data_IF_868946838239
#
_entry.id   IF_868946838239
#
_cell.length_a   1.000
_cell.length_b   1.000
_cell.length_c   1.000
_cell.angle_alpha   90.00
_cell.angle_beta   90.00
_cell.angle_gamma   90.00
#
_symmetry.space_group_name_H-M   'P 1'
#
loop_
_entity.id
_entity.type
_entity.pdbx_description
1 polymer ?
#
# COMPACT_ATOMS: atom_id res chain seq x y z
N UNK A 1 3.90 48.01 -17.67
CA UNK A 1 4.23 46.93 -18.75
C UNK A 1 4.85 46.13 -17.96
N UNK A 2 3.86 45.00 -17.56
CA UNK A 2 4.60 43.57 -16.67
C UNK A 2 4.87 43.18 -17.72
N UNK A 3 6.19 42.58 -18.13
CA UNK A 3 6.47 41.43 -19.21
C UNK A 3 6.16 39.86 -18.69
N UNK A 4 4.92 39.63 -19.46
CA UNK A 4 4.50 38.54 -19.27
C UNK A 4 5.56 37.02 -19.24
N UNK A 5 6.50 36.67 -18.08
CA UNK A 5 6.88 35.41 -18.77
C UNK A 5 6.61 34.53 -19.54
N UNK A 6 6.87 34.43 -20.87
CA UNK A 6 6.58 33.32 -21.76
C UNK A 6 7.20 31.88 -20.93
N UNK A 7 6.38 31.16 -20.34
CA UNK A 7 6.78 30.06 -19.90
C UNK A 7 6.85 29.16 -21.32
N UNK A 8 8.45 29.21 -21.31
CA UNK A 8 8.83 28.49 -23.28
C UNK A 8 8.67 27.04 -22.81
N UNK A 9 7.77 26.11 -23.46
CA UNK A 9 7.61 24.73 -23.55
C UNK A 9 8.75 24.44 -23.77
N UNK A 10 9.53 24.03 -22.86
CA UNK A 10 10.76 22.95 -23.38
C UNK A 10 10.07 21.68 -24.06
N UNK A 11 10.72 22.03 -26.02
CA UNK A 11 10.29 20.62 -26.31
C UNK A 11 10.53 19.56 -25.90
N UNK A 12 9.57 19.04 -26.15
CA UNK A 12 9.64 17.10 -25.57
C UNK A 12 10.78 16.39 -25.75
N UNK A 13 11.65 15.70 -25.25
CA UNK A 13 12.36 14.75 -24.83
C UNK A 13 12.23 13.79 -26.24
N UNK A 14 11.27 13.61 -26.65
CA UNK A 14 10.58 12.48 -28.02
C UNK A 14 9.64 13.13 -29.35
N UNK A 15 9.85 11.86 -30.33
CA UNK A 15 9.14 12.78 -31.20
C UNK A 15 7.74 11.29 -31.74
N UNK A 16 6.77 11.63 -31.91
CA UNK A 16 6.23 10.44 -32.79
C UNK A 16 6.85 9.59 -33.86
N UNK A 17 6.83 8.30 -33.97
CA UNK A 17 7.04 7.50 -35.24
C UNK A 17 5.98 7.87 -36.54
N UNK A 18 5.00 8.53 -36.55
CA UNK A 18 4.11 7.97 -37.43
C UNK A 18 2.92 6.99 -37.10
N UNK A 19 3.51 6.05 -36.22
CA UNK A 19 2.76 5.09 -36.46
C UNK A 19 2.09 5.14 -35.28
N UNK A 20 0.20 4.65 -35.37
CA UNK A 20 -0.62 4.63 -34.88
C UNK A 20 -1.67 3.23 -33.98
N UNK A 21 -2.00 3.32 -33.21
CA UNK A 21 -2.93 2.47 -32.66
C UNK A 21 -4.47 2.79 -31.74
N UNK A 22 -4.90 1.71 -31.96
CA UNK A 22 -6.18 2.01 -31.14
C UNK A 22 -6.46 1.01 -29.65
N UNK A 23 -6.53 1.75 -28.60
CA UNK A 23 -6.35 1.09 -27.20
C UNK A 23 -7.53 1.25 -26.77
N UNK A 24 -8.51 0.69 -26.29
CA UNK A 24 -9.61 0.73 -25.89
C UNK A 24 -10.36 1.54 -26.44
N UNK A 25 -10.20 1.86 -27.20
CA UNK A 25 -11.18 3.33 -28.41
C UNK A 25 -10.39 4.74 -28.20
N UNK A 26 -8.91 4.67 -27.77
CA UNK A 26 -8.66 5.69 -27.77
C UNK A 26 -7.26 5.35 -28.81
N UNK A 27 -6.77 6.61 -29.38
CA UNK A 27 -5.61 6.56 -30.64
C UNK A 27 -4.22 6.87 -29.76
N UNK A 28 -3.37 5.89 -30.01
CA UNK A 28 -2.31 6.32 -29.25
C UNK A 28 -1.07 6.46 -30.40
N UNK A 29 -0.49 7.16 -29.99
CA UNK A 29 0.77 7.27 -30.85
C UNK A 29 1.96 6.40 -30.16
N UNK A 30 3.20 5.88 -31.29
CA UNK A 30 4.37 5.27 -30.82
C UNK A 30 5.61 6.66 -30.77
N UNK A 31 6.36 6.45 -30.04
CA UNK A 31 7.47 7.31 -29.94
C UNK A 31 8.72 6.90 -29.92
N UNK A 32 9.63 8.24 -30.16
CA UNK A 32 11.10 7.43 -30.81
C UNK A 32 11.65 9.04 -29.77
N UNK A 33 12.85 8.19 -29.21
CA UNK A 33 14.04 9.25 -28.55
C UNK A 33 14.18 10.20 -29.32
N UNK A 34 14.73 11.98 -28.85
CA UNK A 34 15.47 12.57 -29.72
C UNK A 34 16.76 12.87 -28.79
N UNK A 35 16.50 12.11 -27.55
CA UNK A 35 17.87 12.64 -27.16
C UNK A 35 18.45 11.25 -25.82
N UNK A 36 19.29 11.03 -25.85
CA UNK A 36 19.97 10.13 -24.83
C UNK A 36 19.29 10.28 -22.86
N UNK A 37 18.93 9.04 -22.72
CA UNK A 37 18.00 9.30 -21.43
C UNK A 37 19.17 7.86 -20.89
N UNK A 38 20.33 8.46 -20.41
CA UNK A 38 21.26 7.06 -19.55
C UNK A 38 20.77 6.24 -18.10
N UNK A 39 19.66 7.37 -17.57
CA UNK A 39 19.26 6.43 -16.34
C UNK A 39 18.01 5.25 -16.77
N UNK A 40 17.94 5.10 -17.72
CA UNK A 40 16.95 4.30 -18.31
C UNK A 40 17.65 3.35 -19.67
N UNK A 41 19.07 3.67 -19.91
CA UNK A 41 19.35 3.12 -20.90
C UNK A 41 18.89 3.44 -22.70
N UNK A 42 18.53 4.55 -22.58
CA UNK A 42 17.53 5.12 -23.97
C UNK A 42 18.67 6.02 -24.69
N UNK A 43 19.08 5.64 -26.04
CA UNK A 43 19.81 6.70 -26.82
C UNK A 43 18.60 7.03 -27.76
N UNK A 44 19.35 8.36 -28.72
CA UNK A 44 18.40 9.13 -29.78
C UNK A 44 18.36 8.24 -30.65
N UNK A 45 17.02 8.28 -31.10
CA UNK A 45 16.83 7.44 -32.53
C UNK A 45 15.39 6.50 -31.92
N UNK A 46 15.97 5.74 -30.53
CA UNK A 46 15.25 4.33 -29.78
C UNK A 46 13.76 4.28 -30.00
N UNK A 47 13.07 3.08 -30.30
CA UNK A 47 11.87 3.55 -30.14
C UNK A 47 11.01 2.86 -28.80
N UNK A 48 10.21 3.77 -28.51
CA UNK A 48 9.54 3.22 -27.23
C UNK A 48 8.00 2.63 -27.74
N UNK A 49 7.15 2.79 -25.82
CA UNK A 49 5.62 2.21 -25.88
C UNK A 49 4.89 3.82 -26.79
N UNK A 50 3.78 3.55 -26.22
CA UNK A 50 2.60 4.31 -27.10
C UNK A 50 1.57 5.34 -25.57
N UNK A 51 1.48 6.77 -26.68
CA UNK A 51 1.01 7.65 -25.75
C UNK A 51 -0.11 8.58 -26.37
N UNK A 52 -1.03 9.20 -25.90
CA UNK A 52 -2.21 9.94 -26.37
C UNK A 52 -1.44 10.80 -26.85
N UNK A 53 -0.97 11.17 -26.17
CA UNK A 53 -0.43 13.16 -25.81
C UNK A 53 0.85 13.39 -25.65
N UNK A 54 1.32 14.49 -25.81
CA UNK A 54 2.77 15.03 -25.70
C UNK A 54 2.77 15.27 -24.23
N UNK A 55 1.23 15.38 -23.61
CA UNK A 55 1.58 15.76 -21.98
C UNK A 55 1.40 14.73 -21.44
N UNK A 56 0.95 13.68 -22.02
CA UNK A 56 1.17 12.25 -21.32
C UNK A 56 2.80 11.54 -20.97
N UNK A 57 3.75 12.08 -21.56
CA UNK A 57 5.07 12.15 -21.06
C UNK A 57 6.09 13.15 -21.10
N UNK A 58 6.51 13.38 -19.95
CA UNK A 58 7.30 14.58 -19.42
C UNK A 58 8.58 14.30 -18.64
N UNK A 59 9.65 15.57 -18.59
CA UNK A 59 10.92 15.32 -17.97
C UNK A 59 11.63 14.49 -18.73
N UNK A 60 12.03 13.76 -17.76
CA UNK A 60 13.08 12.26 -18.48
C UNK A 60 12.16 10.97 -18.68
N UNK A 61 11.31 10.79 -18.19
CA UNK A 61 10.70 9.45 -18.20
C UNK A 61 10.40 8.96 -19.49
N UNK A 62 10.50 7.56 -19.47
CA UNK A 62 10.34 6.86 -20.50
C UNK A 62 9.62 5.38 -20.70
N UNK A 63 8.74 5.36 -21.83
CA UNK A 63 8.34 3.98 -21.71
C UNK A 63 8.45 3.54 -22.76
N UNK A 64 8.83 1.90 -22.57
CA UNK A 64 9.17 0.94 -23.63
C UNK A 64 8.18 0.47 -24.03
N UNK A 65 8.65 -0.74 -24.94
CA UNK A 65 7.64 -1.77 -25.02
C UNK A 65 6.64 -1.70 -25.79
N UNK A 66 5.14 -2.37 -25.53
CA UNK A 66 3.61 -2.46 -25.63
C UNK A 66 3.17 -1.70 -25.17
N UNK A 67 3.75 -1.00 -23.89
CA UNK A 67 3.25 0.06 -22.70
C UNK A 67 2.79 1.11 -23.37
N UNK A 68 1.10 1.56 -22.69
CA UNK A 68 0.28 2.50 -23.21
C UNK A 68 -0.03 3.55 -22.19
N UNK A 69 -0.18 4.70 -22.48
CA UNK A 69 -0.67 5.69 -21.51
C UNK A 69 -1.22 6.64 -22.26
N UNK A 70 -2.72 6.68 -21.34
CA UNK A 70 -3.95 7.25 -22.07
C UNK A 70 -4.62 7.89 -21.43
N UNK A 71 -5.82 8.99 -22.06
CA UNK A 71 -7.56 9.36 -21.00
C UNK A 71 -6.56 9.83 -20.18
N UNK A 72 -5.38 10.91 -20.27
CA UNK A 72 -5.23 12.11 -19.09
C UNK A 72 -4.15 11.79 -18.26
N UNK A 73 -3.76 10.46 -18.33
CA UNK A 73 -2.63 9.98 -17.96
C UNK A 73 -1.23 10.50 -18.12
N UNK A 74 -0.56 10.69 -16.70
CA UNK A 74 1.09 11.48 -17.32
C UNK A 74 1.89 10.52 -16.20
N UNK A 75 3.17 10.01 -17.03
CA UNK A 75 4.73 10.08 -16.20
C UNK A 75 5.34 10.87 -16.88
N UNK A 76 6.08 10.95 -15.48
CA UNK A 76 7.02 12.44 -15.00
C UNK A 76 8.35 11.95 -14.77
N UNK A 77 8.90 12.56 -14.16
CA UNK A 77 10.41 12.77 -13.53
C UNK A 77 11.18 11.53 -14.08
N UNK A 78 11.85 10.69 -13.86
CA UNK A 78 12.94 9.73 -14.03
C UNK A 78 12.26 8.28 -13.87
N UNK A 79 10.76 8.38 -14.36
CA UNK A 79 9.90 7.13 -13.97
C UNK A 79 10.33 6.42 -15.59
N UNK A 80 10.01 5.06 -15.30
CA UNK A 80 10.12 3.89 -16.52
C UNK A 80 8.88 3.15 -16.30
N UNK A 81 8.09 2.87 -17.74
CA UNK A 81 7.25 2.45 -17.65
C UNK A 81 7.89 1.26 -18.74
N UNK A 82 7.28 0.17 -18.87
CA UNK A 82 7.84 -1.53 -19.51
C UNK A 82 6.73 -2.66 -19.60
N UNK A 83 7.42 -3.46 -20.49
CA UNK A 83 6.42 -4.76 -21.13
C UNK A 83 5.01 -4.19 -21.73
N UNK A 84 3.99 -4.85 -20.88
CA UNK A 84 1.94 -4.65 -21.56
C UNK A 84 1.58 -4.07 -20.76
N UNK A 85 2.10 -2.62 -19.90
CA UNK A 85 1.53 -1.85 -18.94
C UNK A 85 0.51 -1.24 -19.92
N UNK A 86 -1.20 -1.02 -19.14
CA UNK A 86 -1.46 0.03 -19.27
C UNK A 86 -1.60 1.26 -17.72
N UNK A 87 -1.57 2.64 -18.57
CA UNK A 87 -1.81 3.71 -17.34
C UNK A 87 -2.92 4.59 -18.05
N UNK A 88 -3.91 4.34 -17.77
CA UNK A 88 -5.20 5.71 -17.90
C UNK A 88 -5.86 5.94 -16.60
N UNK A 89 -6.99 6.97 -17.58
CA UNK A 89 -7.48 8.00 -16.65
C UNK A 89 -6.33 8.81 -16.17
N UNK A 90 -7.01 9.66 -14.85
CA UNK A 90 -6.08 10.67 -14.24
C UNK A 90 -4.39 10.26 -13.22
N UNK A 91 -4.34 8.75 -13.43
CA UNK A 91 -3.38 8.30 -12.99
C UNK A 91 -2.51 8.75 -13.22
N UNK A 92 -0.97 9.05 -12.18
CA UNK A 92 0.19 9.66 -12.20
C UNK A 92 1.91 8.55 -12.51
N UNK A 93 2.30 8.17 -12.83
CA UNK A 93 3.06 7.97 -12.36
C UNK A 93 4.80 8.52 -12.38
N UNK A 94 5.38 9.25 -11.20
CA UNK A 94 6.70 9.89 -11.49
C UNK A 94 7.44 9.63 -9.97
N UNK A 95 8.70 10.48 -10.43
CA UNK A 95 9.97 10.54 -10.09
C UNK A 95 10.89 9.39 -10.07
N UNK A 96 11.10 8.33 -8.88
CA UNK A 96 12.04 6.85 -10.02
C UNK A 96 11.27 6.11 -10.13
N UNK A 97 9.84 6.18 -9.90
CA UNK A 97 9.28 5.30 -9.65
C UNK A 97 9.20 3.97 -11.27
N UNK A 98 9.17 2.48 -11.47
CA UNK A 98 9.30 1.34 -12.20
C UNK A 98 7.99 0.80 -11.87
N UNK A 99 7.19 0.61 -13.19
CA UNK A 99 6.38 0.27 -13.96
C UNK A 99 6.78 -0.88 -14.54
N UNK A 100 6.46 -2.10 -14.50
CA UNK A 100 6.61 -3.30 -15.31
C UNK A 100 5.87 -4.40 -15.30
N UNK A 101 5.69 -4.73 -16.60
CA UNK A 101 4.81 -6.47 -16.74
C UNK A 101 3.64 -6.35 -17.02
N UNK A 102 2.51 -6.45 -16.60
CA UNK A 102 1.13 -6.67 -17.58
C UNK A 102 0.10 -6.22 -16.83
N UNK A 103 0.46 -5.39 -15.78
CA UNK A 103 -0.38 -4.37 -14.48
C UNK A 103 -1.30 -3.07 -15.43
N UNK A 104 -2.13 -3.00 -14.78
CA UNK A 104 -2.97 -1.75 -14.77
C UNK A 104 -2.82 -0.04 -13.82
N UNK A 105 -2.33 1.17 -13.76
CA UNK A 105 -2.57 2.33 -13.32
C UNK A 105 -3.47 2.76 -13.95
N UNK A 106 -4.63 2.69 -12.77
CA UNK A 106 -5.49 3.68 -13.64
C UNK A 106 -6.54 4.41 -12.77
N UNK A 107 -7.68 5.44 -13.03
CA UNK A 107 -8.46 6.12 -12.67
C UNK A 107 -7.63 7.42 -11.61
N UNK A 108 -7.13 7.86 -10.54
CA UNK A 108 -6.70 8.63 -10.20
C UNK A 108 -5.41 8.18 -8.99
N UNK A 109 -5.00 6.66 -9.81
CA UNK A 109 -3.66 6.32 -8.68
C UNK A 109 -2.59 7.13 -8.92
N UNK A 110 -1.50 6.86 -7.80
CA UNK A 110 -0.14 7.70 -7.99
C UNK A 110 0.97 6.69 -7.93
N UNK A 111 2.12 6.81 -8.14
CA UNK A 111 2.87 5.62 -8.27
C UNK A 111 3.93 6.53 -8.28
N UNK A 112 5.14 6.52 -7.17
CA UNK A 112 6.08 7.98 -7.22
C UNK A 112 6.99 7.38 -5.96
N UNK A 113 7.95 7.92 -6.07
CA UNK A 113 8.73 7.38 -4.91
C UNK A 113 10.54 7.09 -5.51
N UNK A 114 10.69 5.71 -5.31
CA UNK A 114 11.35 4.87 -5.64
C UNK A 114 10.42 3.37 -6.12
N UNK A 115 9.08 3.52 -5.70
CA UNK A 115 8.40 2.74 -5.84
C UNK A 115 8.31 1.53 -7.02
N UNK A 116 7.81 0.16 -7.05
CA UNK A 116 7.80 -0.88 -7.54
C UNK A 116 6.67 -1.34 -8.37
N UNK A 117 6.11 -1.47 -9.18
CA UNK A 117 4.91 -2.36 -9.65
C UNK A 117 5.50 -3.14 -10.84
N UNK A 118 5.22 -4.28 -10.31
CA UNK A 118 5.92 -5.85 -10.90
C UNK A 118 4.54 -6.34 -11.66
N UNK A 119 4.60 -7.17 -12.63
CA UNK A 119 3.98 -8.89 -12.79
C UNK A 119 2.58 -7.88 -13.24
N UNK A 120 1.51 -8.63 -12.57
CA UNK A 120 0.10 -7.97 -12.92
C UNK A 120 -0.35 -7.79 -11.94
N UNK A 121 0.81 -6.35 -11.34
CA UNK A 121 0.25 -5.86 -10.10
C UNK A 121 -0.93 -4.54 -10.22
N UNK A 122 -1.46 -4.01 -9.80
CA UNK A 122 -2.41 -2.83 -9.84
C UNK A 122 -2.61 -2.02 -9.29
N UNK A 123 -2.63 -0.56 -9.77
CA UNK A 123 -2.98 0.41 -8.49
C UNK A 123 -4.27 1.37 -9.37
N UNK A 124 -5.46 1.37 -9.16
CA UNK A 124 -6.38 2.02 -8.98
C UNK A 124 -7.50 2.61 -8.62
N UNK A 125 -8.43 3.60 -8.46
CA UNK A 125 -9.27 4.26 -7.67
C UNK A 125 -7.97 5.32 -7.32
N UNK A 126 -8.11 5.56 -5.88
CA UNK A 126 -7.42 7.44 -5.63
C UNK A 126 -6.12 6.70 -4.79
N UNK A 127 -5.37 5.38 -5.19
CA UNK A 127 -4.72 4.96 -4.44
C UNK A 127 -3.51 5.69 -4.25
N UNK A 128 -2.73 4.90 -3.82
CA UNK A 128 -1.33 5.65 -3.48
C UNK A 128 0.18 4.11 -3.45
N UNK A 129 1.28 4.14 -4.33
CA UNK A 129 2.00 3.56 -4.22
C UNK A 129 3.29 4.26 -4.22
N UNK A 130 4.06 4.85 -2.77
CA UNK A 130 5.36 5.55 -2.63
C UNK A 130 6.38 5.07 -1.87
N UNK A 131 7.70 5.78 -1.97
CA UNK A 131 8.79 5.68 -1.04
C UNK A 131 9.50 4.67 -1.95
N UNK A 132 9.71 3.03 -0.90
CA UNK A 132 10.74 2.17 -1.15
C UNK A 132 9.75 0.59 -1.81
N UNK A 133 8.46 1.16 -1.38
CA UNK A 133 7.31 0.13 -2.05
C UNK A 133 7.33 -0.65 -2.95
N UNK A 134 7.13 -1.76 -3.11
CA UNK A 134 6.75 -3.07 -4.05
C UNK A 134 5.20 -3.58 -4.18
N UNK A 135 4.55 -3.29 -5.14
CA UNK A 135 3.26 -4.63 -5.65
C UNK A 135 3.82 -5.13 -6.60
N UNK A 136 3.85 -6.66 -6.69
CA UNK A 136 3.60 -7.22 -7.68
C UNK A 136 3.17 -8.40 -7.91
N UNK A 137 2.89 -9.72 -8.91
CA UNK A 137 2.29 -10.42 -8.85
C UNK A 137 0.97 -10.26 -9.24
N UNK A 138 -0.08 -10.50 -8.81
CA UNK A 138 -1.52 -10.21 -9.18
C UNK A 138 -1.73 -9.46 -7.93
N UNK A 139 -1.23 -8.52 -6.94
CA UNK A 139 -1.38 -8.07 -6.15
C UNK A 139 -2.21 -6.58 -6.34
N UNK A 140 -3.50 -6.14 -5.94
CA UNK A 140 -4.46 -4.89 -5.78
C UNK A 140 -3.99 -4.13 -4.92
N UNK A 141 -4.14 -3.09 -5.52
CA UNK A 141 -4.33 -1.72 -4.69
C UNK A 141 -4.99 -0.74 -4.95
N UNK A 142 -6.40 -0.67 -4.34
CA UNK A 142 -7.54 -0.04 -5.00
C UNK A 142 -8.24 1.33 -3.47
N UNK A 143 -9.37 1.55 -3.51
CA UNK A 143 -10.36 1.92 -3.17
C UNK A 143 -9.50 3.09 -2.15
N UNK A 144 -8.10 3.82 -2.40
CA UNK A 144 -7.55 5.23 -1.54
C UNK A 144 -6.21 4.51 -0.64
N UNK A 145 -6.41 3.01 -1.08
CA UNK A 145 -5.07 2.43 -0.26
C UNK A 145 -4.09 2.97 -0.09
N UNK A 146 -2.95 2.81 0.61
CA UNK A 146 -1.39 3.53 0.69
C UNK A 146 -0.41 2.56 0.61
N UNK A 147 0.35 2.32 0.16
CA UNK A 147 1.60 1.07 0.37
C UNK A 147 2.70 1.82 -0.18
N UNK A 148 3.73 1.99 1.23
CA UNK A 148 4.49 3.02 1.59
C UNK A 148 5.99 2.33 2.48
N UNK A 149 7.12 3.27 2.43
CA UNK A 149 8.04 2.72 2.88
C UNK A 149 9.16 1.36 2.41
N UNK A 150 9.19 0.74 2.99
CA UNK A 150 9.82 -0.55 2.34
C UNK A 150 8.53 -2.05 2.55
N UNK A 151 7.47 -1.57 2.05
CA UNK A 151 6.82 -2.39 2.25
C UNK A 151 6.78 -3.52 0.87
N UNK A 152 6.32 -4.98 1.01
CA UNK A 152 6.26 -5.72 -0.37
C UNK A 152 4.69 -6.38 -0.09
N UNK A 153 4.04 -5.91 -0.78
CA UNK A 153 2.59 -7.05 -1.43
C UNK A 153 3.06 -7.57 -2.47
N UNK A 154 2.49 -8.75 -2.67
CA UNK A 154 2.54 -10.14 -3.85
C UNK A 154 1.49 -10.34 -3.56
N UNK A 155 1.31 -11.77 -4.07
CA UNK A 155 0.61 -13.08 -4.32
C UNK A 155 -1.05 -12.39 -4.45
N UNK A 156 -2.30 -13.01 -4.66
CA UNK A 156 -3.01 -12.02 -5.01
C UNK A 156 -3.73 -11.22 -3.91
N UNK A 157 -2.96 -10.61 -3.24
CA UNK A 157 -3.49 -9.68 -2.04
C UNK A 157 -4.06 -8.33 -2.54
N UNK A 158 -5.06 -8.32 -2.15
CA UNK A 158 -5.61 -6.93 -2.13
C UNK A 158 -5.68 -5.89 -0.82
N UNK A 159 -5.45 -4.54 -1.16
CA UNK A 159 -5.51 -3.52 -0.41
C UNK A 159 -6.48 -2.93 -0.72
N UNK A 160 -7.07 -2.30 0.09
CA UNK A 160 -8.66 -1.38 -0.21
C UNK A 160 -8.67 -1.07 0.91
N UNK A 161 -10.06 0.17 0.76
CA UNK A 161 -11.02 0.81 2.09
C UNK A 161 -9.71 1.68 2.76
N UNK A 162 -9.47 2.42 1.99
CA UNK A 162 -8.10 3.69 2.87
C UNK A 162 -7.25 2.22 3.56
N UNK A 163 -6.94 1.63 3.42
CA UNK A 163 -5.43 0.80 4.13
C UNK A 163 -3.94 1.53 3.82
N UNK A 164 -3.37 1.11 4.97
CA UNK A 164 -2.22 1.68 5.12
C UNK A 164 -1.51 0.42 5.47
N UNK A 165 -0.61 0.10 4.36
CA UNK A 165 1.11 -0.90 4.57
C UNK A 165 2.35 -0.24 4.28
N UNK A 166 2.94 -0.46 5.31
CA UNK A 166 4.08 0.51 5.41
C UNK A 166 5.29 -0.42 5.71
N UNK A 167 6.38 0.31 6.44
CA UNK A 167 7.52 -0.39 6.94
C UNK A 167 8.17 -1.12 6.14
N UNK A 168 8.82 -2.32 6.61
CA UNK A 168 9.21 -3.46 6.17
C UNK A 168 8.30 -4.59 6.04
N UNK A 169 7.55 -4.25 5.99
CA UNK A 169 5.75 -4.99 5.77
C UNK A 169 5.79 -6.27 4.57
N UNK A 170 5.37 -7.68 5.21
CA UNK A 170 5.14 -8.20 3.63
C UNK A 170 3.40 -9.22 3.67
N UNK A 171 3.41 -8.47 2.60
CA UNK A 171 2.11 -9.00 2.53
C UNK A 171 1.55 -10.11 1.18
N UNK A 172 1.43 -11.22 1.57
CA UNK A 172 1.66 -11.62 0.50
C UNK A 172 0.20 -13.29 0.43
N UNK A 173 0.46 -13.91 -0.62
CA UNK A 173 -0.76 -15.12 -0.48
C UNK A 173 -1.95 -14.45 -1.10
N UNK A 174 -3.55 -14.93 -0.33
CA UNK A 174 -5.00 -13.93 -0.72
C UNK A 174 -5.02 -13.31 0.33
N UNK A 175 -4.29 -12.24 0.90
CA UNK A 175 -4.83 -11.88 2.11
C UNK A 175 -5.13 -10.39 2.08
N UNK A 176 -6.50 -10.31 2.63
CA UNK A 176 -7.00 -9.21 2.16
C UNK A 176 -6.88 -7.91 3.54
N UNK A 177 -6.48 -6.98 3.05
CA UNK A 177 -6.68 -5.48 4.28
C UNK A 177 -7.15 -4.68 3.43
N UNK A 178 -8.47 -4.06 4.47
CA UNK A 178 -9.42 -3.33 4.25
C UNK A 178 -9.52 -2.24 4.95
N UNK A 179 -11.12 -0.83 4.57
CA UNK A 179 -11.28 -0.36 5.94
C UNK A 179 -10.20 0.41 7.12
N UNK A 180 -9.24 1.29 6.60
CA UNK A 180 -8.69 1.66 7.49
C UNK A 180 -7.73 1.02 8.18
N UNK A 181 -7.51 -0.46 7.74
CA UNK A 181 -6.40 -0.91 8.72
C UNK A 181 -4.56 -0.64 8.11
N UNK A 182 -4.12 -0.79 8.98
CA UNK A 182 -3.10 -0.42 9.33
C UNK A 182 -1.71 -1.72 9.31
N UNK A 183 -0.96 -1.70 8.65
CA UNK A 183 0.19 -3.13 8.69
C UNK A 183 1.62 -2.06 8.64
N UNK A 184 2.27 -2.81 9.61
CA UNK A 184 3.63 -1.70 10.01
C UNK A 184 4.87 -2.45 10.52
N UNK A 185 5.98 -1.92 10.47
CA UNK A 185 7.03 -2.72 11.48
C UNK A 185 7.59 -4.03 10.97
N UNK A 186 7.78 -5.23 11.15
CA UNK A 186 8.39 -5.96 9.76
C UNK A 186 7.68 -7.39 9.87
N UNK A 187 6.17 -6.95 10.24
CA UNK A 187 5.21 -7.86 10.07
C UNK A 187 4.61 -8.42 8.81
N UNK A 188 4.64 -9.59 8.33
CA UNK A 188 4.47 -10.90 7.73
C UNK A 188 3.67 -11.27 7.72
N UNK A 189 2.59 -11.02 6.86
CA UNK A 189 0.81 -11.99 6.69
C UNK A 189 0.76 -12.51 5.07
N UNK A 190 0.66 -13.83 5.35
CA UNK A 190 0.61 -14.53 4.25
C UNK A 190 -0.61 -15.84 4.13
N UNK A 191 -1.11 -16.51 3.29
CA UNK A 191 -2.33 -17.23 3.21
C UNK A 191 -3.70 -16.57 2.80
N UNK A 192 -4.87 -16.90 3.39
CA UNK A 192 -5.95 -16.56 3.43
C UNK A 192 -6.67 -15.88 4.21
N UNK A 193 -6.04 -14.34 4.68
CA UNK A 193 -6.35 -13.54 6.18
C UNK A 193 -6.74 -12.48 5.73
N UNK A 194 -7.89 -11.86 6.40
CA UNK A 194 -8.75 -11.00 6.43
C UNK A 194 -8.10 -10.33 7.53
N UNK A 195 -7.71 -8.35 7.22
CA UNK A 195 -7.60 -7.84 8.11
C UNK A 195 -8.18 -6.13 7.87
N UNK A 196 -9.58 -5.83 8.64
CA UNK A 196 -9.78 -4.97 8.66
C UNK A 196 -10.55 -4.07 9.52
N UNK A 197 -11.01 -2.85 9.24
CA UNK A 197 -11.81 -2.11 10.74
C UNK A 197 -11.09 -1.36 11.35
N UNK A 198 -10.51 -0.67 11.09
CA UNK A 198 -9.01 0.19 11.88
C UNK A 198 -8.59 -0.80 12.80
N UNK A 199 -8.04 -2.02 12.30
CA UNK A 199 -7.33 -2.91 12.57
C UNK A 199 -5.65 -2.43 12.57
N UNK A 200 -5.33 -3.15 13.58
CA UNK A 200 -3.30 -2.23 13.83
C UNK A 200 -2.80 -3.46 13.75
N UNK A 201 -1.59 -3.81 12.95
CA UNK A 201 -0.95 -4.80 13.36
C UNK A 201 0.54 -4.45 12.69
N UNK A 202 1.58 -4.67 13.80
CA UNK A 202 2.97 -4.19 13.99
C UNK A 202 4.15 -4.98 14.25
N UNK A 203 5.04 -4.28 14.20
CA UNK A 203 6.17 -5.13 15.02
C UNK A 203 6.68 -6.39 14.03
N UNK A 204 7.02 -7.62 15.17
CA UNK A 204 7.51 -8.85 14.37
C UNK A 204 6.19 -9.91 13.97
N UNK A 205 4.72 -9.07 13.97
CA UNK A 205 3.49 -9.97 13.45
C UNK A 205 4.02 -11.17 12.52
N UNK A 206 3.39 -12.19 12.79
CA UNK A 206 3.48 -13.24 11.68
C UNK A 206 2.47 -13.86 11.65
N UNK A 207 1.09 -13.95 10.84
CA UNK A 207 -0.17 -13.85 10.53
C UNK A 207 -0.25 -14.91 9.19
N UNK A 208 -0.16 -16.10 9.40
CA UNK A 208 -0.06 -17.17 8.30
C UNK A 208 -1.66 -17.77 7.90
N UNK A 209 -2.30 -17.66 9.17
CA UNK A 209 -3.34 -18.29 8.98
C UNK A 209 -4.79 -17.35 9.91
N UNK A 210 -6.14 -17.63 9.60
CA UNK A 210 -6.93 -16.82 9.89
C UNK A 210 -7.29 -16.42 11.62
N UNK A 211 -6.62 -17.04 12.38
CA UNK A 211 -6.69 -17.24 13.41
C UNK A 211 -5.41 -16.90 14.52
N UNK A 212 -4.32 -16.76 13.33
CA UNK A 212 -3.40 -16.10 13.98
C UNK A 212 -3.47 -14.20 14.19
N UNK A 213 -4.52 -13.77 13.83
CA UNK A 213 -5.28 -12.70 14.38
C UNK A 213 -6.66 -12.73 15.02
N UNK A 214 -7.35 -11.83 15.98
CA UNK A 214 -8.65 -11.67 16.88
C UNK A 214 -8.86 -9.98 16.52
N UNK A 215 -9.26 -9.59 15.58
CA UNK A 215 -9.67 -8.06 15.51
C UNK A 215 -11.53 -8.15 16.03
N UNK A 216 -11.51 -7.14 16.79
CA UNK A 216 -12.66 -7.28 17.86
C UNK A 216 -12.99 -5.73 17.11
N UNK A 217 -14.16 -5.27 17.17
CA UNK A 217 -15.12 -4.22 16.67
C UNK A 217 -15.94 -3.69 17.86
N UNK A 218 -15.86 -2.21 18.10
CA UNK A 218 -17.36 -1.36 18.79
C UNK A 218 -17.16 -2.34 20.37
N UNK A 219 -15.90 -2.20 21.13
CA UNK A 219 -15.73 -2.50 22.19
C UNK A 219 -16.43 -1.30 23.71
N UNK A 220 -16.91 -0.16 23.21
CA UNK A 220 -17.03 0.79 23.72
C UNK A 220 -15.93 1.40 24.34
N UNK A 221 -14.80 1.35 23.42
CA UNK A 221 -13.73 1.72 24.34
C UNK A 221 -13.63 2.98 22.74
N UNK A 222 -13.00 4.03 23.96
CA UNK A 222 -12.57 5.27 22.80
C UNK A 222 -11.39 4.92 21.30
N UNK A 223 -10.98 3.97 21.68
CA UNK A 223 -10.50 2.92 20.07
C UNK A 223 -11.21 2.08 20.22
N UNK A 224 -11.77 2.11 18.79
CA UNK A 224 -12.78 1.69 17.80
C UNK A 224 -12.58 -0.14 17.72
N UNK A 225 -11.05 0.11 18.15
CA UNK A 225 -10.60 -1.76 17.57
C UNK A 225 -9.61 -2.30 18.62
N UNK A 226 -9.93 -3.40 19.14
CA UNK A 226 -8.66 -4.06 19.60
C UNK A 226 -8.32 -5.47 18.66
N UNK A 227 -6.74 -5.49 18.26
CA UNK A 227 -6.59 -6.22 17.65
C UNK A 227 -5.34 -6.69 18.02
N UNK A 228 -5.92 -8.53 18.62
CA UNK A 228 -4.72 -9.58 19.04
C UNK A 228 -4.03 -10.07 17.53
N UNK A 229 -2.99 -10.14 17.79
CA UNK A 229 -2.06 -10.90 16.53
C UNK A 229 -0.56 -11.76 17.53
N UNK A 230 -0.39 -12.67 16.71
CA UNK A 230 0.85 -13.34 16.97
C UNK A 230 1.87 -12.84 16.43
N UNK A 231 3.20 -12.97 16.87
CA UNK A 231 4.91 -12.20 17.02
C UNK A 231 5.65 -13.47 16.82
N UNK A 232 6.65 -13.05 16.16
CA UNK A 232 7.81 -14.45 16.03
C UNK A 232 8.95 -14.20 17.78
N UNK A 233 8.97 -12.79 18.40
CA UNK A 233 9.38 -12.95 18.98
C UNK A 233 9.76 -14.09 19.98
N UNK A 234 10.60 -15.01 20.27
CA UNK A 234 11.87 -15.67 20.90
C UNK A 234 11.56 -15.68 22.74
N UNK A 235 11.03 -14.41 22.84
CA UNK A 235 10.82 -14.50 24.14
C UNK A 235 9.42 -13.97 24.80
N UNK A 236 8.76 -14.22 25.32
CA UNK A 236 7.88 -14.22 26.73
C UNK A 236 6.23 -14.63 26.26
N UNK A 237 6.17 -13.77 25.56
CA UNK A 237 4.80 -13.06 24.74
C UNK A 237 4.66 -13.02 23.23
N UNK A 238 4.28 -14.39 22.46
CA UNK A 238 4.32 -14.45 20.80
C UNK A 238 3.13 -13.62 20.63
N UNK A 239 2.85 -12.79 20.90
CA UNK A 239 1.42 -11.76 20.74
C UNK A 239 1.69 -10.64 21.23
N UNK A 240 1.27 -9.61 20.50
CA UNK A 240 1.03 -8.23 20.82
C UNK A 240 -0.45 -7.96 20.68
N UNK A 241 -1.21 -6.98 21.52
CA UNK A 241 -2.41 -6.62 21.83
C UNK A 241 -2.02 -5.01 21.47
N UNK A 242 -3.05 -4.70 20.30
CA UNK A 242 -3.17 -3.24 19.99
C UNK A 242 -4.40 -2.53 20.17
N UNK A 243 -4.94 -1.70 20.85
CA UNK A 243 -5.74 -0.90 21.47
C UNK A 243 -5.20 0.32 20.86
N UNK A 244 -5.85 1.36 20.37
CA UNK A 244 -5.55 3.03 19.67
C UNK A 244 -3.90 3.21 19.97
N UNK A 245 -3.44 3.93 20.41
CA UNK A 245 -1.81 4.42 20.79
C UNK A 245 -1.39 3.10 21.64
N UNK A 246 -2.16 2.34 22.44
CA UNK A 246 -1.72 1.26 23.34
C UNK A 246 -1.36 -0.27 22.72
N UNK A 247 -0.29 -0.26 23.10
CA UNK A 247 0.62 -1.58 22.62
C UNK A 247 0.89 -2.27 23.96
N UNK A 248 1.15 -4.07 24.09
CA UNK A 248 1.31 -4.80 24.82
C UNK A 248 1.10 -5.76 24.66
N UNK A 249 1.30 -6.85 26.38
CA UNK A 249 0.97 -8.12 26.34
C UNK A 249 -0.17 -8.00 26.96
N UNK A 250 -0.72 -9.76 27.43
CA UNK A 250 -2.12 -9.87 28.50
C UNK A 250 -2.28 -9.45 29.61
N UNK A 251 -0.44 -9.78 29.43
CA UNK A 251 -0.03 -9.52 31.31
C UNK A 251 0.05 -8.01 31.03
N UNK A 252 0.49 -7.13 30.60
CA UNK A 252 0.30 -5.92 30.89
C UNK A 252 -0.96 -4.93 31.01
N UNK A 253 -2.05 -5.29 29.93
CA UNK A 253 -3.13 -5.30 29.51
C UNK A 253 -3.95 -5.85 31.29
N UNK A 254 -3.74 -6.63 31.77
CA UNK A 254 -4.36 -7.25 33.17
C UNK A 254 -3.97 -5.58 34.37
N UNK A 255 -2.57 -5.36 33.97
CA UNK A 255 -1.65 -4.95 34.92
C UNK A 255 -2.51 -3.82 35.21
N UNK A 256 -2.64 -3.09 33.55
CA UNK A 256 -2.93 -1.40 33.18
C UNK A 256 -4.57 -1.17 33.67
N UNK A 257 -5.34 -2.94 33.70
CA UNK A 257 -6.80 -2.53 33.93
C UNK A 257 -6.80 -3.06 35.84
N UNK A 258 -6.17 -3.44 35.98
CA UNK A 258 -5.65 -3.49 37.65
C UNK A 258 -5.48 -2.14 38.04
N UNK A 259 -4.85 -1.10 37.48
CA UNK A 259 -4.14 0.23 37.62
C UNK A 259 -3.97 1.09 36.95
N UNK A 260 -5.92 1.75 36.68
CA UNK A 260 -5.90 2.68 36.20
C UNK A 260 -5.20 4.17 36.06
N UNK A 261 -4.35 4.75 35.14
CA UNK A 261 -4.03 5.74 35.32
C UNK A 261 -4.90 6.77 35.71
N UNK A 262 -4.88 7.63 36.72
CA UNK A 262 -5.63 8.94 37.30
C UNK A 262 -4.86 9.70 36.34
N UNK A 263 -5.81 10.66 35.20
CA UNK A 263 -5.15 11.91 34.70
C UNK A 263 -5.02 11.60 33.21
N UNK A 264 -5.61 12.01 32.09
CA UNK A 264 -5.78 13.75 32.05
C UNK A 264 -7.29 13.57 31.31
N UNK A 265 -8.41 13.70 30.92
CA UNK A 265 -9.26 14.91 30.34
C UNK A 265 -10.41 13.51 30.53
N UNK A 266 -11.76 14.13 30.47
CA UNK A 266 -13.03 14.41 30.11
C UNK A 266 -13.32 13.00 30.36
N UNK A 267 -13.66 11.99 30.91
CA UNK A 267 -14.28 10.58 31.23
C UNK A 267 -14.93 10.95 32.18
N UNK A 268 -16.37 10.35 32.04
CA UNK A 268 -17.36 10.15 33.50
C UNK A 268 -16.76 9.05 34.03
N UNK A 269 -16.89 8.84 35.43
CA UNK A 269 -16.09 7.17 35.78
C UNK A 269 -17.24 6.12 35.95
N UNK A 270 -18.65 6.54 35.25
CA UNK A 270 -19.47 5.64 34.78
C UNK A 270 -18.43 5.00 33.19
N UNK A 271 -18.65 6.07 32.80
CA UNK A 271 -17.61 5.17 31.37
C UNK A 271 -15.91 4.43 31.69
N UNK A 272 -15.46 4.80 32.75
CA UNK A 272 -14.32 4.23 33.14
C UNK A 272 -14.48 2.69 33.32
N UNK A 273 -15.16 2.83 34.29
CA UNK A 273 -16.09 1.61 34.78
C UNK A 273 -16.77 0.33 33.96
N UNK A 274 -17.42 1.00 33.35
CA UNK A 274 -18.27 -0.07 31.91
C UNK A 274 -16.61 -0.11 31.32
N UNK A 275 -15.88 0.67 30.77
CA UNK A 275 -14.60 -0.10 29.98
C UNK A 275 -13.98 -0.84 31.11
N UNK A 276 -13.45 -0.63 32.20
CA UNK A 276 -13.33 -1.41 32.55
C UNK A 276 -13.68 -2.94 32.34
N UNK A 277 -14.97 -3.05 33.18
CA UNK A 277 -15.94 -4.45 32.60
C UNK A 277 -15.67 -4.97 31.29
N UNK A 278 -16.08 -4.53 30.40
CA UNK A 278 -15.72 -4.64 29.01
C UNK A 278 -14.55 -5.22 28.66
N UNK A 279 -13.49 -4.83 29.00
CA UNK A 279 -12.01 -5.44 28.77
C UNK A 279 -11.98 -6.42 29.78
N UNK A 280 -12.40 -6.21 31.16
CA UNK A 280 -12.81 -7.36 31.73
C UNK A 280 -13.28 -8.88 31.46
N UNK A 281 -13.89 -8.68 30.36
CA UNK A 281 -14.96 -9.94 30.05
C UNK A 281 -14.02 -10.41 28.77
N UNK A 282 -13.20 -9.77 28.37
CA UNK A 282 -12.20 -10.14 27.10
C UNK A 282 -10.80 -11.03 27.10
N UNK A 283 -10.59 -10.81 28.70
CA UNK A 283 -8.88 -11.03 29.36
C UNK A 283 -9.84 -12.60 28.65
N UNK A 284 -10.32 -13.44 29.12
CA UNK A 284 -10.39 -14.82 29.16
C UNK A 284 -10.63 -15.67 27.41
N UNK A 285 -11.16 -14.20 26.38
CA UNK A 285 -11.59 -14.69 25.22
C UNK A 285 -9.89 -14.85 24.76
N UNK A 286 -9.23 -13.67 25.12
CA UNK A 286 -7.79 -13.22 24.82
C UNK A 286 -6.60 -14.24 25.37
N UNK A 287 -6.94 -15.04 26.10
CA UNK A 287 -6.19 -15.94 26.80
C UNK A 287 -6.57 -17.12 26.22
N UNK A 288 -7.22 -17.30 25.93
CA UNK A 288 -7.93 -18.98 24.84
C UNK A 288 -7.39 -18.54 23.68
N UNK A 289 -7.31 -17.31 23.17
CA UNK A 289 -6.40 -17.64 21.28
C UNK A 289 -4.81 -17.86 21.63
N UNK A 290 -4.56 -17.36 22.71
CA UNK A 290 -3.18 -16.37 23.12
C UNK A 290 -2.72 -18.15 23.20
N UNK A 291 -3.43 -18.79 24.06
CA UNK A 291 -2.80 -20.15 24.63
C UNK A 291 -3.14 -21.54 22.99
N UNK A 292 -3.85 -21.26 22.10
CA UNK A 292 -3.93 -21.97 21.43
C UNK A 292 -2.91 -21.73 19.97
N UNK A 293 -2.34 -20.92 20.01
CA UNK A 293 -0.52 -20.56 19.76
C UNK A 293 0.19 -20.81 20.18
N UNK A 294 0.19 -20.87 21.38
CA UNK A 294 1.72 -21.46 22.15
C UNK A 294 1.48 -22.95 21.80
N UNK A 295 0.42 -23.39 22.03
CA UNK A 295 0.16 -25.17 21.73
C UNK A 295 0.49 -25.53 20.17
N UNK A 296 0.64 -24.57 19.53
CA UNK A 296 1.20 -25.20 17.60
C UNK A 296 2.51 -24.53 17.50
N UNK A 297 3.34 -23.77 18.26
CA UNK A 297 4.71 -24.19 18.49
C UNK A 297 4.98 -25.47 19.31
N UNK A 298 4.65 -25.81 20.00
CA UNK A 298 5.36 -27.02 20.86
C UNK A 298 4.47 -28.47 20.06
N UNK A 299 4.05 -28.49 18.88
CA UNK A 299 3.57 -29.80 18.09
C UNK A 299 4.49 -29.91 16.82
#
# INVERSE_FOLDING_TARGET
MIASSTDSKTEPHFTFTGATQVFAGHTVHQIKARINLPHAGVVAGDIGGWVETTDSLRDNAWIFDDACVYQGAQVTGDAIVRGNVAVFGHAHIGESAVVEGSGEIRDYARVYGCAQVQGRGSVVDHSHVYGWATVSENATVSEGAQIYGHAHVAGNAAISGGAHVCGQSHIAGSATLSNGSVVCGHAVITGEVAISGGAQVSATARIEHYDDILIINRTGLVEDTITVFRTDDQGSSNHVIAMGKWRGTIESLQFEISHPRHGSGERSDFEQDRLQAEVHALIPLLNTRIEQWRSRVLA
#
